data_IF_601792895940
#
_entry.id   IF_601792895940
#
_cell.length_a   1.000
_cell.length_b   1.000
_cell.length_c   1.000
_cell.angle_alpha   90.00
_cell.angle_beta   90.00
_cell.angle_gamma   90.00
#
_symmetry.space_group_name_H-M   'P 1'
#
loop_
_entity.id
_entity.type
_entity.pdbx_description
1 polymer ?
#
# COMPACT_ATOMS: atom_id res chain seq x y z
N UNK A 1 53.93 34.56 -8.29
CA UNK A 1 53.27 33.34 -9.35
C UNK A 1 52.09 32.48 -8.52
N UNK A 2 51.34 32.88 -8.19
CA UNK A 2 49.90 32.13 -7.24
C UNK A 2 48.94 32.43 -7.22
N UNK A 3 48.37 33.11 -8.88
CA UNK A 3 46.88 33.38 -9.69
C UNK A 3 46.14 32.04 -10.25
N UNK A 4 46.51 31.59 -10.54
CA UNK A 4 46.20 30.51 -11.31
C UNK A 4 45.39 29.21 -10.81
N UNK A 5 45.65 29.22 -9.38
CA UNK A 5 44.97 28.25 -8.63
C UNK A 5 43.61 27.97 -7.83
N UNK A 6 43.33 29.67 -7.75
CA UNK A 6 41.76 30.06 -7.62
C UNK A 6 40.25 29.82 -8.26
N UNK A 7 40.34 29.57 -9.63
CA UNK A 7 39.52 29.51 -10.25
C UNK A 7 39.12 27.92 -10.55
N UNK A 8 40.25 27.01 -9.96
CA UNK A 8 40.22 25.32 -10.33
C UNK A 8 39.16 24.94 -9.00
N UNK A 9 39.69 25.28 -8.39
CA UNK A 9 39.02 25.57 -6.80
C UNK A 9 37.42 25.32 -6.82
N UNK A 10 36.88 26.89 -7.27
CA UNK A 10 35.54 27.05 -7.27
C UNK A 10 34.56 26.49 -8.52
N UNK A 11 35.23 25.38 -9.68
CA UNK A 11 34.85 25.14 -10.71
C UNK A 11 34.68 23.52 -9.61
N UNK A 12 35.31 23.05 -9.08
CA UNK A 12 35.12 20.99 -8.64
C UNK A 12 34.03 21.57 -7.47
N UNK A 13 33.96 22.53 -7.43
CA UNK A 13 32.38 22.79 -6.12
C UNK A 13 31.15 22.50 -7.15
N UNK A 14 31.00 23.14 -7.92
CA UNK A 14 29.96 23.24 -8.60
C UNK A 14 29.36 22.00 -9.25
N UNK A 15 30.50 20.82 -9.59
CA UNK A 15 30.11 19.76 -9.99
C UNK A 15 28.86 18.76 -9.15
N UNK A 16 29.15 19.22 -7.69
CA UNK A 16 28.81 17.85 -6.64
C UNK A 16 27.32 18.31 -6.39
N UNK A 17 27.13 19.32 -6.99
CA UNK A 17 25.11 19.97 -6.36
C UNK A 17 24.07 18.97 -7.17
N UNK A 18 24.74 17.99 -8.14
CA UNK A 18 23.47 17.72 -8.98
C UNK A 18 23.08 16.63 -8.48
N UNK A 19 22.81 15.84 -7.20
CA UNK A 19 22.19 14.40 -7.22
C UNK A 19 21.62 14.55 -6.22
N UNK A 20 20.74 15.43 -5.32
CA UNK A 20 20.13 15.48 -3.73
C UNK A 20 18.60 15.87 -3.95
N UNK A 21 18.13 15.25 -4.88
CA UNK A 21 16.43 14.76 -5.36
C UNK A 21 16.39 13.78 -5.47
N UNK A 22 17.07 12.71 -4.60
CA UNK A 22 15.85 11.84 -4.66
C UNK A 22 14.81 11.60 -3.34
N UNK A 23 14.02 12.63 -3.64
CA UNK A 23 13.00 12.29 -2.46
C UNK A 23 12.07 10.98 -3.10
N UNK A 24 11.72 10.20 -2.08
CA UNK A 24 10.85 9.10 -2.06
C UNK A 24 9.36 9.70 -2.68
N UNK A 25 9.17 8.97 -3.78
CA UNK A 25 7.66 8.93 -4.19
C UNK A 25 6.75 8.86 -3.19
N UNK A 26 6.04 9.86 -3.11
CA UNK A 26 4.44 9.74 -2.35
C UNK A 26 3.78 8.81 -3.15
N UNK A 27 4.00 8.24 -3.62
CA UNK A 27 3.02 7.46 -4.32
C UNK A 27 3.87 5.44 -4.39
N UNK A 28 3.23 4.52 -4.30
CA UNK A 28 3.45 3.29 -4.37
C UNK A 28 2.60 2.12 -5.15
N UNK A 29 3.52 1.36 -5.96
CA UNK A 29 2.56 0.70 -7.04
C UNK A 29 2.23 -0.70 -5.86
N UNK A 30 1.29 -1.55 -5.92
CA UNK A 30 1.24 -3.19 -5.05
C UNK A 30 0.36 -3.86 -6.15
N UNK A 31 0.59 -4.82 -6.32
CA UNK A 31 0.56 -6.21 -6.85
C UNK A 31 -0.85 -6.89 -5.43
N UNK A 32 -1.70 -6.60 -6.06
CA UNK A 32 -2.64 -7.50 -5.57
C UNK A 32 -3.22 -9.09 -6.14
N UNK A 33 -3.61 -9.99 -5.56
CA UNK A 33 -3.85 -11.14 -5.73
C UNK A 33 -4.70 -11.51 -5.06
N UNK A 34 -6.06 -12.33 -5.51
CA UNK A 34 -6.93 -13.10 -4.73
C UNK A 34 -6.71 -14.55 -4.49
N UNK A 35 -7.03 -15.26 -3.47
CA UNK A 35 -6.58 -16.20 -3.72
C UNK A 35 -7.80 -17.57 -2.74
N UNK A 36 -8.56 -18.09 -3.06
CA UNK A 36 -10.10 -18.97 -2.93
C UNK A 36 -9.71 -21.08 -2.86
N UNK A 37 -9.14 -21.29 -1.85
CA UNK A 37 -9.23 -22.66 -1.98
C UNK A 37 -7.98 -23.22 -2.54
N UNK A 38 -6.48 -22.06 -2.00
CA UNK A 38 -5.41 -22.25 -2.68
C UNK A 38 -5.19 -22.06 -3.94
N UNK A 39 -6.16 -21.61 -4.71
CA UNK A 39 -6.21 -21.33 -5.91
C UNK A 39 -6.16 -19.42 -6.13
N UNK A 40 -5.36 -18.99 -6.71
CA UNK A 40 -5.15 -17.74 -7.51
C UNK A 40 -6.66 -18.00 -8.25
N UNK A 41 -7.14 -16.25 -7.83
CA UNK A 41 -8.68 -16.30 -8.63
C UNK A 41 -9.25 -15.27 -9.07
N UNK A 42 -9.48 -15.01 -10.68
CA UNK A 42 -9.97 -13.54 -10.78
C UNK A 42 -10.43 -12.57 -11.27
N UNK A 43 -10.64 -12.01 -11.12
CA UNK A 43 -12.30 -11.05 -11.79
C UNK A 43 -12.93 -10.93 -9.97
N UNK A 44 -11.88 -10.43 -9.26
CA UNK A 44 -12.37 -9.84 -7.88
C UNK A 44 -12.09 -8.18 -7.76
N UNK A 45 -13.25 -7.72 -7.59
CA UNK A 45 -13.32 -6.27 -7.12
C UNK A 45 -12.65 -6.32 -5.86
N UNK A 46 -11.72 -5.40 -5.60
CA UNK A 46 -10.81 -4.61 -4.48
C UNK A 46 -10.57 -3.37 -4.45
N UNK A 47 -11.12 -3.05 -3.22
CA UNK A 47 -10.80 -1.61 -2.40
C UNK A 47 -10.11 -1.34 -1.35
N UNK A 48 -9.34 -0.58 -1.92
CA UNK A 48 -7.86 -0.26 -0.62
C UNK A 48 -8.77 1.14 0.01
N UNK A 49 -8.09 0.98 1.28
CA UNK A 49 -8.31 2.84 1.70
C UNK A 49 -7.52 2.96 2.76
N UNK A 50 -6.72 4.36 3.01
CA UNK A 50 -6.16 4.92 3.93
C UNK A 50 -6.42 5.97 4.23
N UNK A 51 -5.81 6.66 5.19
CA UNK A 51 -6.15 8.14 5.47
C UNK A 51 -6.23 8.86 4.52
N UNK A 52 -5.21 8.80 3.26
CA UNK A 52 -4.43 9.50 2.24
C UNK A 52 -5.27 9.74 0.67
N UNK A 53 -6.56 7.76 1.34
CA UNK A 53 -7.54 7.56 -0.23
C UNK A 53 -7.90 6.53 -0.47
N UNK A 54 -8.71 6.68 -1.41
CA UNK A 54 -9.42 5.42 -1.83
C UNK A 54 -8.78 4.40 -3.25
N UNK A 55 -8.66 3.22 -3.52
CA UNK A 55 -8.56 2.75 -4.85
C UNK A 55 -9.57 1.99 -5.04
N UNK A 56 -9.45 1.70 -6.46
CA UNK A 56 -10.56 0.53 -6.45
C UNK A 56 -9.18 0.08 -7.81
N UNK A 57 -9.65 -1.81 -7.48
CA UNK A 57 -8.99 -2.49 -8.94
C UNK A 57 -9.27 -3.63 -8.59
N UNK A 58 -9.21 -4.32 -9.85
CA UNK A 58 -9.54 -5.64 -9.88
C UNK A 58 -8.40 -6.67 -9.97
N UNK A 59 -8.48 -7.35 -8.78
CA UNK A 59 -7.46 -8.62 -8.61
C UNK A 59 -7.30 -9.68 -9.48
N UNK A 60 -6.43 -10.54 -9.77
CA UNK A 60 -5.30 -10.05 -10.05
C UNK A 60 -4.88 -8.56 -10.86
N UNK A 61 -3.91 -8.02 -10.09
CA UNK A 61 -3.41 -6.80 -10.78
C UNK A 61 -2.96 -5.72 -10.09
N UNK A 62 -2.52 -4.81 -10.43
CA UNK A 62 -1.28 -3.64 -9.91
C UNK A 62 -2.32 -2.22 -9.59
N UNK A 63 -2.17 -1.50 -8.41
CA UNK A 63 -3.04 -0.22 -8.53
C UNK A 63 -1.54 0.63 -7.50
N UNK A 64 -1.74 1.87 -8.02
CA UNK A 64 -0.63 2.65 -7.13
C UNK A 64 -1.19 3.82 -5.80
N UNK A 65 -1.01 3.62 -5.32
CA UNK A 65 -1.49 4.22 -4.12
C UNK A 65 -0.81 5.05 -3.24
N UNK A 66 -0.80 5.76 -2.26
CA UNK A 66 -0.34 7.23 -1.93
C UNK A 66 0.14 6.14 -0.56
N UNK A 67 1.31 6.68 -0.17
CA UNK A 67 2.07 6.23 0.98
C UNK A 67 1.76 6.63 2.47
N UNK A 68 1.14 5.75 3.16
CA UNK A 68 0.89 6.30 5.03
C UNK A 68 1.53 5.79 5.72
N UNK A 69 1.78 6.41 6.70
CA UNK A 69 2.34 5.67 8.17
C UNK A 69 1.10 4.99 9.12
N UNK A 70 -0.38 4.89 8.06
CA UNK A 70 -1.62 4.59 8.79
C UNK A 70 -1.48 3.16 7.93
N UNK A 71 -2.56 2.16 8.71
CA UNK A 71 -2.86 0.82 7.95
C UNK A 71 -3.46 1.40 6.54
N UNK A 72 -3.49 0.07 5.55
CA UNK A 72 -4.28 0.10 4.54
C UNK A 72 -5.15 -0.92 4.77
N UNK A 73 -6.54 -0.76 4.90
CA UNK A 73 -7.17 -1.82 4.57
C UNK A 73 -7.91 -2.07 3.07
N UNK A 74 -8.06 -3.37 2.73
CA UNK A 74 -8.45 -4.09 1.35
C UNK A 74 -9.39 -4.76 1.91
N UNK A 75 -10.66 -4.04 1.43
CA UNK A 75 -11.92 -4.95 0.91
C UNK A 75 -12.11 -5.76 -0.49
N UNK A 76 -12.40 -6.72 -0.79
CA UNK A 76 -12.12 -8.00 -2.15
C UNK A 76 -13.79 -8.37 -1.88
N UNK A 77 -14.40 -8.54 -3.19
CA UNK A 77 -15.32 -9.28 -3.43
C UNK A 77 -15.73 -9.77 -4.68
N UNK A 78 -15.98 -11.29 -5.09
CA UNK A 78 -16.21 -11.91 -6.31
C UNK A 78 -17.75 -12.30 -6.44
N UNK A 79 -18.35 -11.17 -6.80
CA UNK A 79 -19.93 -11.27 -7.23
C UNK A 79 -20.47 -11.49 -5.07
N UNK A 80 -21.44 -12.70 -4.98
CA UNK A 80 -21.86 -13.16 -4.01
C UNK A 80 -21.57 -14.06 -3.71
N UNK A 81 -20.36 -14.91 -4.23
CA UNK A 81 -19.56 -16.07 -3.86
C UNK A 81 -18.73 -16.31 -2.96
N UNK A 82 -17.86 -14.61 -2.82
CA UNK A 82 -16.35 -15.00 -1.88
C UNK A 82 -16.46 -13.29 -1.68
N UNK A 83 -15.64 -12.99 -0.27
CA UNK A 83 -15.40 -11.95 0.13
C UNK A 83 -14.12 -12.21 0.78
N UNK A 84 -13.34 -10.98 1.26
CA UNK A 84 -12.07 -10.71 2.36
C UNK A 84 -11.92 -8.96 3.08
N UNK A 85 -11.60 -9.32 4.02
CA UNK A 85 -11.48 -7.90 4.21
C UNK A 85 -10.30 -8.42 5.26
N UNK A 86 -8.98 -7.03 5.02
CA UNK A 86 -8.09 -7.35 5.22
C UNK A 86 -7.22 -5.84 5.46
N UNK A 87 -6.34 -5.91 6.55
CA UNK A 87 -5.68 -4.82 7.24
C UNK A 87 -4.11 -4.63 7.29
N UNK A 88 -3.43 -4.03 6.39
CA UNK A 88 -2.01 -4.30 6.28
C UNK A 88 -1.17 -3.19 7.05
N UNK A 89 -0.24 -3.50 7.79
CA UNK A 89 0.44 -2.39 8.10
C UNK A 89 1.53 -1.83 7.70
N UNK A 90 1.36 -0.22 7.61
CA UNK A 90 2.42 0.49 6.27
C UNK A 90 3.70 0.27 7.67
N UNK A 91 5.00 -0.28 6.78
CA UNK A 91 6.34 -0.28 7.78
C UNK A 91 6.90 0.59 7.32
N UNK A 92 8.52 0.84 7.92
CA UNK A 92 9.67 1.84 7.41
C UNK A 92 10.07 1.49 6.78
N UNK A 93 10.15 1.56 5.30
CA UNK A 93 11.04 1.61 3.98
C UNK A 93 12.76 2.08 4.35
N UNK A 94 13.55 0.87 4.96
CA UNK A 94 14.59 0.73 5.16
C UNK A 94 15.74 1.13 4.60
N UNK A 95 15.61 0.97 3.47
CA UNK A 95 16.13 0.23 1.88
C UNK A 95 17.00 1.83 1.81
N UNK A 96 16.35 3.04 1.89
CA UNK A 96 16.56 4.26 1.43
C UNK A 96 16.50 5.00 2.89
N UNK A 97 16.74 4.86 4.12
CA UNK A 97 17.37 5.16 5.50
C UNK A 97 18.83 5.65 5.15
N UNK A 98 19.79 4.96 4.81
CA UNK A 98 21.07 4.64 4.69
C UNK A 98 21.60 5.95 3.63
N UNK A 99 20.89 5.67 2.26
CA UNK A 99 21.16 6.64 1.11
C UNK A 99 20.78 8.52 2.21
N UNK A 100 19.65 8.34 2.43
CA UNK A 100 19.29 9.55 3.01
C UNK A 100 20.16 10.13 4.13
N UNK A 101 20.66 9.39 5.09
CA UNK A 101 21.05 9.53 6.34
C UNK A 101 22.95 10.90 5.82
N UNK A 102 23.40 9.82 4.71
CA UNK A 102 25.04 10.20 4.09
C UNK A 102 24.91 11.56 3.51
N UNK A 103 23.93 11.57 2.46
CA UNK A 103 23.62 12.76 1.69
C UNK A 103 22.95 13.76 2.21
N UNK A 104 22.18 13.90 3.28
CA UNK A 104 21.72 15.34 3.44
C UNK A 104 21.35 15.40 4.91
N UNK A 105 22.66 14.97 5.67
CA UNK A 105 22.87 15.11 7.33
C UNK A 105 21.47 14.65 8.02
N UNK A 106 20.91 13.69 7.63
CA UNK A 106 19.23 13.63 8.52
C UNK A 106 18.48 14.40 8.19
N UNK A 107 18.16 15.69 7.60
CA UNK A 107 17.70 16.13 7.26
C UNK A 107 16.19 15.87 6.25
N UNK A 108 17.21 14.62 5.20
CA UNK A 108 15.87 14.25 4.47
C UNK A 108 14.78 13.33 5.62
N UNK A 109 15.53 12.66 6.53
CA UNK A 109 14.71 11.78 7.35
C UNK A 109 13.72 12.70 8.24
N UNK A 110 13.90 13.69 8.46
CA UNK A 110 12.88 14.55 9.00
C UNK A 110 11.88 14.82 8.02
N UNK A 111 11.89 15.56 7.01
CA UNK A 111 11.30 15.39 6.01
C UNK A 111 9.94 14.22 5.56
N UNK A 112 10.62 13.04 5.60
CA UNK A 112 10.05 11.89 5.09
C UNK A 112 9.33 11.32 6.30
N UNK A 113 9.50 11.29 7.12
CA UNK A 113 8.79 11.33 8.61
C UNK A 113 7.64 12.05 9.00
N UNK A 114 7.58 13.51 7.84
CA UNK A 114 6.50 14.19 8.30
C UNK A 114 5.35 13.74 6.96
N UNK A 115 5.89 13.71 5.90
CA UNK A 115 5.19 13.54 4.93
C UNK A 115 4.30 12.21 4.48
N UNK A 116 5.25 11.17 5.35
CA UNK A 116 4.66 9.65 5.47
C UNK A 116 5.50 9.03 4.19
N UNK A 117 6.36 9.33 3.47
CA UNK A 117 6.77 9.46 2.15
C UNK A 117 8.00 7.81 2.82
N UNK A 118 8.45 7.79 3.94
CA UNK A 118 9.19 7.08 4.52
C UNK A 118 8.82 5.46 4.34
N UNK A 119 7.16 5.77 4.65
CA UNK A 119 6.56 4.25 5.07
C UNK A 119 6.37 3.95 3.79
N UNK A 120 5.45 2.50 3.70
CA UNK A 120 5.57 1.54 2.54
C UNK A 120 4.92 0.18 3.48
N UNK A 121 4.06 -0.15 2.02
CA UNK A 121 3.19 -1.34 1.77
C UNK A 121 4.19 -2.41 1.52
N UNK A 122 3.88 -3.92 1.75
CA UNK A 122 4.50 -4.96 0.83
C UNK A 122 3.93 -5.13 -0.16
N UNK A 123 4.97 -4.93 -1.68
CA UNK A 123 4.91 -4.74 -2.85
C UNK A 123 3.78 -5.75 -3.34
N UNK A 124 3.69 -7.47 -2.21
CA UNK A 124 2.43 -7.82 -3.09
C UNK A 124 1.70 -8.00 -2.07
N UNK A 125 0.57 -8.25 -2.09
CA UNK A 125 -0.75 -8.44 -1.05
C UNK A 125 -1.45 -9.76 -1.70
N UNK A 126 -1.52 -11.11 -1.31
CA UNK A 126 -2.34 -11.73 -1.18
C UNK A 126 -3.35 -11.61 -0.24
N UNK A 127 -4.53 -11.92 -0.82
CA UNK A 127 -5.67 -11.93 0.28
C UNK A 127 -6.50 -13.39 -0.22
N UNK A 128 -6.58 -13.55 1.45
CA UNK A 128 -7.37 -14.83 1.71
C UNK A 128 -9.01 -14.59 1.00
N UNK A 129 -9.18 -15.48 0.41
CA UNK A 129 -10.84 -15.11 -0.23
C UNK A 129 -11.78 -16.14 1.09
N UNK A 130 -12.60 -15.73 1.18
CA UNK A 130 -13.55 -16.77 2.11
C UNK A 130 -15.02 -17.11 1.36
N UNK A 131 -15.73 -18.30 1.22
CA UNK A 131 -16.68 -17.95 0.33
C UNK A 131 -17.73 -17.43 1.14
N UNK A 132 -18.74 -16.81 0.35
CA UNK A 132 -19.31 -16.13 0.94
C UNK A 132 -20.61 -17.36 1.95
N UNK A 133 -21.22 -17.41 3.37
CA UNK A 133 -21.96 -17.88 4.27
C UNK A 133 -23.39 -17.93 3.39
N UNK A 134 -23.85 -19.44 3.09
CA UNK A 134 -25.00 -19.60 3.11
C UNK A 134 -25.85 -18.29 3.55
N UNK A 135 -26.78 -18.25 2.65
CA UNK A 135 -27.63 -17.38 3.87
C UNK A 135 -28.63 -18.14 4.93
N UNK A 136 -28.50 -17.29 5.62
CA UNK A 136 -29.36 -18.13 6.87
C UNK A 136 -30.63 -18.59 6.37
N UNK A 137 -30.36 -20.03 6.94
CA UNK A 137 -31.94 -20.98 5.99
C UNK A 137 -32.98 -20.45 7.08
N UNK A 138 -33.86 -19.55 5.91
CA UNK A 138 -35.38 -18.91 6.82
C UNK A 138 -35.97 -20.58 7.74
N UNK A 139 -35.27 -20.43 8.78
CA UNK A 139 -35.59 -21.81 9.27
C UNK A 139 -37.93 -21.85 9.05
N UNK A 140 -37.77 -22.71 8.10
CA UNK A 140 -39.26 -22.75 7.81
C UNK A 140 -40.49 -22.56 8.85
N UNK A 141 -40.77 -21.42 9.56
CA UNK A 141 -41.68 -21.20 10.33
C UNK A 141 -42.93 -22.65 11.00
N UNK A 142 -42.18 -23.01 11.58
CA UNK A 142 -43.32 -24.15 11.92
C UNK A 142 -45.01 -23.82 11.83
N UNK A 143 -45.54 -24.57 10.58
CA UNK A 143 -46.99 -24.09 10.63
C UNK A 143 -47.93 -24.11 12.56
N UNK A 144 -48.20 -22.89 12.59
CA UNK A 144 -48.89 -22.78 13.86
C UNK A 144 -50.32 -23.68 13.87
N UNK A 145 -50.05 -24.81 14.45
CA UNK A 145 -51.19 -25.98 14.52
C UNK A 145 -52.48 -24.92 15.54
N UNK A 146 -53.87 -24.32 14.94
CA UNK A 146 -54.29 -23.71 15.06
C UNK A 146 -55.45 -24.87 15.84
N UNK A 147 -55.41 -24.82 16.81
CA UNK A 147 -56.57 -25.91 17.60
C UNK A 147 -57.63 -24.74 17.53
N UNK A 148 -58.31 -25.93 17.17
CA UNK A 148 -60.16 -25.32 17.23
C UNK A 148 -60.60 -25.91 18.18
N UNK A 149 -60.93 -25.53 19.21
CA UNK A 149 -61.92 -26.04 20.24
C UNK A 149 -63.57 -25.72 19.54
#
# INVERSE_FOLDING_TARGET
MSFLSRPFALAVFTLLGGCATMSESPVQQLEVRAVLDYREIGGVGCILSNDAGRWYMIAPGRVTVTRSRQPISISCKKGASASAAEVVQARLDTSNLVGNLVTTAGLGHFVDRHSGAGYGYPAVLTVLMQPAAPPPEVEAAMPVQTRVF
#
